data_IF_627712908262
#
_entry.id   IF_627712908262
#
_cell.length_a   1.000
_cell.length_b   1.000
_cell.length_c   1.000
_cell.angle_alpha   90.00
_cell.angle_beta   90.00
_cell.angle_gamma   90.00
#
_symmetry.space_group_name_H-M   'P 1'
#
loop_
_entity.id
_entity.type
_entity.pdbx_description
1 polymer ?
#
# COMPACT_ATOMS: atom_id res chain seq x y z
N UNK A 1 -11.87 26.56 -1.33
CA UNK A 1 -11.56 25.17 -0.81
C UNK A 1 -12.63 25.10 -2.12
N UNK A 2 -11.73 24.48 -2.88
CA UNK A 2 -12.90 23.59 -4.21
C UNK A 2 -13.28 22.09 -3.47
N UNK A 3 -14.29 22.12 -3.07
CA UNK A 3 -15.02 20.71 -3.04
C UNK A 3 -14.48 19.95 -3.91
N UNK A 4 -13.77 19.01 -4.25
CA UNK A 4 -13.23 18.31 -5.17
C UNK A 4 -14.52 17.27 -5.59
N UNK A 5 -15.73 17.47 -6.13
CA UNK A 5 -16.92 15.92 -6.15
C UNK A 5 -16.18 15.80 -7.23
N UNK A 6 -16.15 14.58 -7.29
CA UNK A 6 -15.95 13.41 -8.44
C UNK A 6 -16.90 14.14 -8.56
N UNK A 7 -17.56 13.80 -10.12
CA UNK A 7 -18.63 13.85 -10.92
C UNK A 7 -18.86 12.77 -11.08
N UNK A 8 -20.62 11.54 -10.54
CA UNK A 8 -21.21 10.97 -10.85
C UNK A 8 -20.47 10.24 -12.39
N UNK A 9 -19.76 9.63 -12.62
CA UNK A 9 -19.74 9.24 -14.32
C UNK A 9 -20.07 8.00 -14.21
N UNK A 10 -20.75 7.40 -15.13
CA UNK A 10 -21.06 6.26 -15.12
C UNK A 10 -19.93 5.72 -15.85
N UNK A 11 -19.61 4.62 -15.82
CA UNK A 11 -18.36 4.15 -15.86
C UNK A 11 -18.79 3.50 -17.42
N UNK A 12 -18.93 4.50 -18.42
CA UNK A 12 -18.60 4.16 -19.92
C UNK A 12 -17.18 3.73 -20.78
N UNK A 13 -16.36 4.19 -19.82
CA UNK A 13 -14.95 4.64 -20.47
C UNK A 13 -14.01 4.11 -19.47
N UNK A 14 -13.09 3.10 -20.47
CA UNK A 14 -11.89 2.43 -19.74
C UNK A 14 -11.17 2.89 -19.04
N UNK A 15 -10.92 4.51 -19.21
CA UNK A 15 -10.11 5.25 -18.79
C UNK A 15 -10.96 6.07 -17.03
N UNK A 16 -12.28 5.79 -17.01
CA UNK A 16 -12.91 6.34 -15.66
C UNK A 16 -12.43 4.91 -14.87
N UNK A 17 -12.82 3.41 -15.66
CA UNK A 17 -12.14 2.82 -14.66
C UNK A 17 -11.10 2.99 -13.98
N UNK A 18 -10.42 3.07 -14.89
CA UNK A 18 -8.74 3.11 -13.98
C UNK A 18 -8.35 4.44 -12.77
N UNK A 19 -9.18 5.53 -13.36
CA UNK A 19 -9.10 6.64 -12.22
C UNK A 19 -9.64 6.37 -10.93
N UNK A 20 -11.01 5.13 -10.74
CA UNK A 20 -11.69 4.64 -10.03
C UNK A 20 -11.00 3.72 -9.07
N UNK A 21 -9.92 2.76 -9.99
CA UNK A 21 -8.81 1.76 -9.88
C UNK A 21 -7.75 2.40 -8.80
N UNK A 22 -7.12 3.43 -9.61
CA UNK A 22 -6.18 3.75 -8.42
C UNK A 22 -6.29 4.29 -7.24
N UNK A 23 -7.78 4.86 -7.20
CA UNK A 23 -8.41 5.40 -5.43
C UNK A 23 -8.61 4.28 -5.04
N UNK A 24 -8.99 3.26 -5.58
CA UNK A 24 -9.54 2.17 -4.60
C UNK A 24 -8.03 1.55 -4.52
N UNK A 25 -7.42 0.95 -4.86
CA UNK A 25 -6.14 0.14 -5.37
C UNK A 25 -5.54 0.45 -3.80
N UNK A 26 -5.41 1.33 -2.95
CA UNK A 26 -4.45 1.45 -1.94
C UNK A 26 -4.91 0.75 -0.78
N UNK A 27 -6.73 0.54 -0.31
CA UNK A 27 -7.16 -0.41 -0.01
C UNK A 27 -6.49 -2.00 0.27
N UNK A 28 -6.53 -2.23 -0.48
CA UNK A 28 -6.07 -3.69 -0.74
C UNK A 28 -4.50 -3.92 -1.04
N UNK A 29 -3.64 -2.77 -0.07
CA UNK A 29 -2.22 -2.66 -0.40
C UNK A 29 -1.42 -3.02 1.01
N UNK A 30 -0.47 -3.12 1.71
CA UNK A 30 0.22 -3.44 2.93
C UNK A 30 0.63 -4.27 3.24
N UNK A 31 0.53 -5.48 2.34
CA UNK A 31 1.31 -6.77 2.33
C UNK A 31 3.02 -6.33 3.11
N UNK A 32 3.09 -5.19 2.79
CA UNK A 32 4.96 -5.31 2.81
C UNK A 32 5.00 -4.41 3.83
N UNK A 33 4.30 -4.09 4.78
CA UNK A 33 4.41 -3.86 6.43
C UNK A 33 4.77 -5.21 7.10
N UNK A 34 4.26 -6.46 6.45
CA UNK A 34 4.55 -7.77 7.29
C UNK A 34 6.06 -8.26 6.71
N UNK A 35 6.44 -7.95 5.50
CA UNK A 35 7.72 -7.99 5.40
C UNK A 35 9.06 -7.06 5.70
N UNK A 36 8.36 -5.90 6.48
CA UNK A 36 9.61 -4.79 6.73
C UNK A 36 9.38 -5.05 8.28
N UNK A 37 8.74 -5.96 9.25
CA UNK A 37 8.13 -6.37 10.38
C UNK A 37 9.50 -7.90 10.63
N UNK A 38 9.74 -8.48 9.70
CA UNK A 38 9.76 -10.30 9.72
C UNK A 38 10.57 -10.42 10.54
N UNK A 39 11.62 -9.52 11.33
CA UNK A 39 12.84 -9.91 12.07
C UNK A 39 12.37 -10.01 13.07
N UNK A 40 10.81 -9.25 13.55
CA UNK A 40 10.10 -9.64 14.90
C UNK A 40 9.03 -10.62 14.92
N UNK A 41 9.30 -11.83 13.92
CA UNK A 41 8.41 -13.06 13.83
C UNK A 41 8.97 -13.91 14.36
N UNK A 42 8.48 -15.42 14.76
CA UNK A 42 8.53 -16.69 15.28
C UNK A 42 9.37 -17.32 13.83
N UNK A 43 8.60 -17.14 13.00
CA UNK A 43 8.91 -17.86 11.98
C UNK A 43 8.49 -17.51 10.79
N UNK A 44 9.33 -16.44 10.20
CA UNK A 44 8.56 -15.67 8.78
C UNK A 44 8.11 -16.05 7.54
N UNK A 45 9.55 -17.44 7.65
CA UNK A 45 8.91 -17.93 6.20
C UNK A 45 7.50 -18.46 6.29
N UNK A 46 7.16 -18.74 7.53
CA UNK A 46 5.67 -19.55 6.85
C UNK A 46 4.63 -18.32 7.64
N UNK A 47 5.07 -17.61 8.15
CA UNK A 47 3.87 -16.61 8.91
C UNK A 47 3.55 -15.62 7.86
N UNK A 48 4.40 -15.28 6.84
CA UNK A 48 4.20 -13.68 5.86
C UNK A 48 3.17 -14.51 5.15
N UNK A 49 3.64 -15.55 4.04
CA UNK A 49 2.86 -16.07 2.89
C UNK A 49 1.34 -16.23 3.56
N UNK A 50 1.36 -16.99 4.93
CA UNK A 50 0.15 -17.50 5.18
C UNK A 50 -1.17 -16.49 5.46
N UNK A 51 -0.17 -15.60 6.45
CA UNK A 51 -0.82 -14.09 6.99
C UNK A 51 -1.27 -13.26 5.82
N UNK A 52 0.02 -13.27 5.00
CA UNK A 52 -0.69 -12.40 3.53
C UNK A 52 -1.98 -12.81 2.73
N UNK A 53 -1.99 -14.30 2.43
CA UNK A 53 -2.81 -15.04 1.88
C UNK A 53 -4.26 -14.65 2.31
N UNK A 54 -4.35 -15.23 3.78
CA UNK A 54 -5.34 -14.93 4.39
C UNK A 54 -6.07 -13.65 4.71
N UNK A 55 -4.96 -12.92 4.88
CA UNK A 55 -5.44 -11.35 4.85
C UNK A 55 -6.28 -10.49 3.52
N UNK A 56 -5.51 -10.97 2.66
CA UNK A 56 -6.02 -10.51 1.24
C UNK A 56 -7.53 -11.34 1.32
N UNK A 57 -7.67 -12.23 1.42
CA UNK A 57 -8.67 -13.12 1.08
C UNK A 57 -9.92 -12.63 1.97
N UNK A 58 -9.40 -12.65 3.19
CA UNK A 58 -10.74 -11.60 4.27
C UNK A 58 -11.25 -10.12 3.57
N UNK A 59 -10.16 -9.34 3.29
CA UNK A 59 -10.12 -7.91 2.89
C UNK A 59 -10.87 -8.24 1.59
N UNK A 60 -10.50 -8.66 0.40
CA UNK A 60 -11.83 -8.99 -0.67
C UNK A 60 -13.38 -9.32 -0.14
N UNK A 61 -13.61 -10.30 1.01
CA UNK A 61 -14.59 -10.79 1.43
C UNK A 61 -15.51 -9.88 1.69
N UNK A 62 -14.57 -9.47 2.95
CA UNK A 62 -14.88 -8.02 3.71
C UNK A 62 -15.76 -6.56 2.47
N UNK A 63 -14.48 -5.92 1.71
CA UNK A 63 -15.10 -5.17 0.44
C UNK A 63 -16.63 -5.96 -0.02
N UNK A 64 -16.36 -6.53 -0.75
CA UNK A 64 -17.42 -7.61 -1.43
C UNK A 64 -18.77 -7.22 -1.05
N UNK A 65 -18.79 -7.67 0.79
CA UNK A 65 -19.94 -7.43 1.43
C UNK A 65 -20.19 -5.69 1.89
N UNK A 66 -19.37 -4.88 1.74
CA UNK A 66 -19.79 -3.22 2.44
C UNK A 66 -19.92 -2.65 0.99
N UNK A 67 -19.81 -3.19 -0.57
CA UNK A 67 -20.40 -2.92 -1.71
C UNK A 67 -21.33 -3.35 -1.95
N UNK A 68 -22.20 -4.13 -1.64
CA UNK A 68 -23.18 -5.06 -1.27
C UNK A 68 -24.27 -4.10 -0.89
N UNK A 69 -24.03 -4.36 0.55
CA UNK A 69 -24.48 -3.53 1.35
C UNK A 69 -24.98 -2.26 1.32
N UNK A 70 -23.72 -1.89 0.27
CA UNK A 70 -24.14 -0.11 -0.04
C UNK A 70 -24.65 -0.16 -1.12
N UNK A 71 -24.87 -0.68 -2.17
CA UNK A 71 -25.45 -0.67 -3.43
C UNK A 71 -27.05 -0.96 -2.94
N UNK A 72 -27.24 -1.49 -2.07
CA UNK A 72 -29.03 -2.18 -1.54
C UNK A 72 -29.57 -1.17 -0.67
N UNK A 73 -28.63 -0.02 0.15
CA UNK A 73 -28.93 0.64 1.36
C UNK A 73 -29.07 2.05 0.91
N UNK A 74 -28.14 2.87 -0.38
CA UNK A 74 -28.16 4.15 -0.26
C UNK A 74 -28.35 4.35 -2.10
N UNK A 75 -29.21 5.59 -2.35
CA UNK A 75 -28.86 5.89 -3.81
C UNK A 75 -27.61 6.44 -3.76
N UNK A 76 -26.95 6.39 -5.28
CA UNK A 76 -26.17 7.06 -5.91
C UNK A 76 -25.85 8.29 -6.05
N UNK A 77 -27.37 9.56 -5.51
CA UNK A 77 -26.79 10.80 -4.94
C UNK A 77 -26.56 10.81 -3.53
N UNK A 78 -27.05 9.93 -2.59
CA UNK A 78 -26.53 9.93 -0.97
C UNK A 78 -24.90 9.53 -0.92
N UNK A 79 -24.44 8.98 -1.76
CA UNK A 79 -23.37 8.25 -1.87
C UNK A 79 -22.64 9.66 -1.92
N UNK A 80 -23.12 10.44 -3.04
CA UNK A 80 -22.04 11.73 -3.66
C UNK A 80 -22.31 12.72 -2.69
N UNK A 81 -23.28 13.07 -1.73
CA UNK A 81 -23.74 13.93 -0.89
C UNK A 81 -22.63 13.65 0.61
N UNK A 82 -22.75 12.49 0.81
CA UNK A 82 -22.34 11.74 1.90
C UNK A 82 -20.94 11.20 2.14
N UNK A 83 -19.98 11.45 2.21
CA UNK A 83 -18.71 10.47 2.11
C UNK A 83 -18.29 9.61 3.36
N UNK A 84 -19.70 9.73 4.51
CA UNK A 84 -19.58 8.75 5.38
C UNK A 84 -20.93 8.04 5.37
N UNK A 85 -21.48 7.96 4.24
CA UNK A 85 -22.98 7.35 4.60
C UNK A 85 -23.28 5.86 5.30
N UNK A 86 -21.81 5.13 5.16
CA UNK A 86 -22.01 4.15 6.10
C UNK A 86 -22.52 4.40 7.51
N UNK A 87 -22.12 5.56 8.09
CA UNK A 87 -22.05 6.34 9.26
C UNK A 87 -23.85 6.28 9.24
N UNK A 88 -24.74 6.48 8.54
CA UNK A 88 -26.28 6.51 8.43
C UNK A 88 -26.74 5.52 8.18
N UNK A 89 -26.10 3.96 7.60
CA UNK A 89 -26.76 2.88 7.12
C UNK A 89 -26.54 2.27 8.39
N UNK A 90 -25.72 1.62 8.63
CA UNK A 90 -24.80 1.16 10.02
C UNK A 90 -25.78 1.46 11.77
N UNK A 91 -25.70 0.49 12.55
CA UNK A 91 -26.54 0.65 13.82
C UNK A 91 -25.41 0.87 14.53
N UNK A 92 -25.88 2.49 14.81
CA UNK A 92 -24.64 2.89 15.64
C UNK A 92 -23.68 3.98 14.84
N UNK A 93 -23.51 3.66 13.50
CA UNK A 93 -22.56 4.30 12.98
C UNK A 93 -22.33 5.19 12.99
N UNK A 94 -23.08 6.45 13.12
CA UNK A 94 -22.53 8.14 13.50
C UNK A 94 -21.74 7.73 14.37
N UNK A 95 -21.33 6.87 15.18
CA UNK A 95 -20.38 7.13 16.32
C UNK A 95 -19.31 5.87 15.98
N UNK A 96 -19.42 4.83 15.48
CA UNK A 96 -19.23 3.75 15.20
C UNK A 96 -18.16 3.57 14.09
N UNK A 97 -18.16 4.21 12.88
CA UNK A 97 -18.01 4.40 11.53
C UNK A 97 -16.79 5.39 11.90
N UNK A 98 -17.47 6.63 12.45
CA UNK A 98 -15.94 7.70 12.41
C UNK A 98 -14.42 6.82 13.92
N UNK A 99 -14.92 6.48 14.73
CA UNK A 99 -13.74 5.83 15.61
C UNK A 99 -13.08 4.83 14.86
N UNK A 100 -14.02 4.02 14.42
CA UNK A 100 -13.23 2.74 13.39
C UNK A 100 -12.11 3.19 12.46
N UNK A 101 -12.75 4.14 11.53
CA UNK A 101 -11.90 4.91 10.55
C UNK A 101 -10.33 5.69 11.42
N UNK A 102 -10.81 6.08 12.39
CA UNK A 102 -9.95 6.83 13.67
C UNK A 102 -8.45 5.82 14.04
N UNK A 103 -9.59 4.65 14.32
CA UNK A 103 -8.32 3.42 14.28
C UNK A 103 -7.39 2.66 13.56
N UNK A 104 -8.20 2.67 12.32
CA UNK A 104 -7.31 2.02 11.21
C UNK A 104 -6.50 2.95 10.77
N UNK A 105 -6.98 4.51 10.58
CA UNK A 105 -5.96 4.93 10.23
C UNK A 105 -4.58 5.25 10.90
N UNK A 106 -5.12 5.56 12.01
CA UNK A 106 -3.71 5.37 13.64
C UNK A 106 -2.67 4.20 13.15
N UNK A 107 -3.35 3.14 13.16
CA UNK A 107 -3.11 1.94 12.98
C UNK A 107 -1.74 1.34 11.60
N UNK A 108 -2.92 2.14 11.01
CA UNK A 108 -2.01 1.73 9.62
C UNK A 108 -0.58 3.23 9.65
N UNK A 109 -1.05 4.27 9.82
CA UNK A 109 0.58 5.35 10.04
C UNK A 109 1.39 4.96 11.03
N UNK A 110 0.78 3.95 12.29
CA UNK A 110 2.21 3.54 13.22
C UNK A 110 3.03 2.79 12.28
N UNK A 111 2.34 1.62 11.79
CA UNK A 111 3.22 0.64 10.93
C UNK A 111 3.88 1.18 10.08
N UNK A 112 3.72 2.40 9.38
CA UNK A 112 4.20 2.97 8.36
C UNK A 112 5.92 3.42 8.97
N UNK A 113 5.20 4.34 9.78
CA UNK A 113 6.02 5.08 10.54
C UNK A 113 7.13 4.17 11.54
N UNK A 114 7.09 3.04 11.63
CA UNK A 114 8.10 2.05 12.20
C UNK A 114 8.98 0.88 11.03
N UNK A 115 7.96 1.25 9.75
CA UNK A 115 8.47 0.11 8.98
C UNK A 115 10.01 1.17 7.82
N UNK A 116 9.20 2.34 7.35
CA UNK A 116 9.81 3.45 6.13
C UNK A 116 11.21 3.26 6.55
N UNK A 117 11.46 3.55 8.58
CA UNK A 117 12.66 4.39 8.79
C UNK A 117 13.79 3.52 8.42
N UNK A 118 13.18 2.25 9.23
CA UNK A 118 14.22 1.10 8.70
C UNK A 118 14.25 0.30 7.53
N UNK A 119 13.10 0.82 6.53
CA UNK A 119 13.94 0.32 5.05
C UNK A 119 14.55 1.22 4.32
N UNK A 120 14.67 2.71 5.01
CA UNK A 120 15.18 3.79 4.47
C UNK A 120 16.96 3.64 5.13
N UNK A 121 17.47 2.79 6.17
CA UNK A 121 18.22 2.31 7.04
C UNK A 121 19.17 1.40 6.08
N UNK A 122 18.04 0.13 6.03
CA UNK A 122 18.55 -0.94 5.50
C UNK A 122 19.11 -0.19 4.04
N UNK A 123 18.65 0.79 3.04
CA UNK A 123 19.06 0.60 1.54
C UNK A 123 19.97 1.52 2.11
N UNK A 124 20.65 2.18 2.81
CA UNK A 124 21.88 3.10 3.47
C UNK A 124 22.72 2.12 4.23
N UNK A 125 22.67 1.20 4.36
CA UNK A 125 23.47 -0.09 5.02
C UNK A 125 24.20 -0.80 3.35
N UNK A 126 23.34 -0.96 2.76
CA UNK A 126 23.61 -1.75 1.48
C UNK A 126 24.08 -0.74 0.29
N UNK A 127 24.50 0.49 1.09
CA UNK A 127 25.20 1.06 0.08
C UNK A 127 24.42 1.66 -1.34
N UNK A 128 23.52 2.00 -1.43
CA UNK A 128 22.21 1.63 -2.22
C UNK A 128 22.31 3.11 -2.72
N UNK A 129 22.74 4.32 -2.33
CA UNK A 129 22.88 6.41 -2.23
C UNK A 129 24.52 5.59 -2.85
N UNK A 130 24.47 6.83 -3.81
CA UNK A 130 25.68 7.23 -4.79
C UNK A 130 26.39 7.98 -3.68
N UNK A 131 26.29 8.89 -2.59
CA UNK A 131 26.65 9.41 -1.41
C UNK A 131 27.01 8.11 -0.58
N UNK A 132 28.61 8.28 -0.20
CA UNK A 132 28.96 7.09 0.58
C UNK A 132 29.13 8.67 2.01
N UNK A 133 28.91 9.22 2.00
CA UNK A 133 28.62 10.16 3.27
C UNK A 133 26.82 10.15 4.28
N UNK A 134 26.16 10.16 2.87
CA UNK A 134 24.42 10.00 3.06
C UNK A 134 24.07 8.45 3.28
N UNK A 135 25.04 7.47 3.21
CA UNK A 135 24.80 6.53 3.38
C UNK A 135 25.33 6.39 4.91
N UNK A 136 26.89 6.76 5.29
CA UNK A 136 26.77 6.60 6.69
C UNK A 136 25.90 7.14 7.34
N UNK A 137 25.59 8.65 7.42
CA UNK A 137 24.30 9.41 7.82
C UNK A 137 23.05 8.47 8.56
N UNK A 138 22.43 7.90 7.30
CA UNK A 138 21.19 7.50 6.93
C UNK A 138 21.39 5.91 7.63
N UNK A 139 22.35 4.94 7.57
CA UNK A 139 22.67 4.00 8.37
C UNK A 139 22.89 3.99 9.74
N UNK A 140 23.43 5.25 10.22
CA UNK A 140 23.73 5.37 11.93
C UNK A 140 22.35 5.38 13.04
N UNK A 141 22.52 4.77 13.36
CA UNK A 141 21.63 4.14 14.92
C UNK A 141 22.03 5.11 15.82
N UNK A 142 21.32 5.37 16.32
CA UNK A 142 21.21 6.38 17.86
C UNK A 142 21.94 5.26 19.19
N UNK A 143 21.04 4.46 19.36
CA UNK A 143 21.24 3.75 20.11
C UNK A 143 21.80 2.08 20.09
N UNK A 144 22.16 1.50 21.72
CA UNK A 144 22.27 0.15 21.03
C UNK A 144 21.18 -0.73 20.85
N UNK A 145 19.96 -0.31 20.41
CA UNK A 145 18.89 -0.56 19.87
C UNK A 145 18.43 -0.75 18.60
N UNK A 146 19.72 -0.30 17.73
CA UNK A 146 19.76 -0.39 16.56
C UNK A 146 18.68 0.80 15.82
N UNK A 147 17.87 2.08 16.43
CA UNK A 147 17.06 2.86 16.08
C UNK A 147 17.29 3.78 15.09
N UNK A 148 16.67 3.98 14.21
CA UNK A 148 17.59 4.63 13.19
C UNK A 148 16.71 6.26 13.05
N UNK A 149 17.11 6.82 14.07
CA UNK A 149 16.72 8.57 13.71
C UNK A 149 17.05 9.25 12.97
N UNK A 150 17.74 9.11 12.13
CA UNK A 150 18.10 10.14 10.91
C UNK A 150 17.49 9.86 9.83
N UNK A 151 17.00 8.48 9.37
CA UNK A 151 16.13 7.96 8.67
C UNK A 151 14.86 8.57 8.92
N UNK A 152 14.51 8.60 10.39
CA UNK A 152 13.02 8.86 10.82
C UNK A 152 12.85 10.04 10.36
N UNK A 153 13.92 10.73 10.71
CA UNK A 153 13.72 12.18 10.56
C UNK A 153 13.32 12.57 9.05
N UNK A 154 14.20 12.00 8.01
CA UNK A 154 13.87 11.88 6.53
C UNK A 154 12.70 11.64 6.40
N UNK A 155 12.08 10.47 6.69
CA UNK A 155 10.87 10.01 6.51
C UNK A 155 9.54 10.42 7.05
N UNK A 156 9.59 11.18 8.29
CA UNK A 156 9.33 12.12 8.91
C UNK A 156 8.70 13.23 7.92
N UNK A 157 9.62 14.08 7.36
CA UNK A 157 9.68 15.33 6.70
C UNK A 157 9.16 15.00 4.78
N UNK A 158 9.36 13.69 4.55
CA UNK A 158 8.96 13.31 3.45
C UNK A 158 7.08 13.13 3.71
N UNK A 159 6.81 12.76 4.63
CA UNK A 159 5.67 12.28 5.19
C UNK A 159 5.04 13.98 5.31
N UNK A 160 5.67 14.65 5.88
CA UNK A 160 4.91 16.20 5.97
C UNK A 160 4.86 16.93 4.82
N UNK A 161 5.37 16.46 3.90
CA UNK A 161 5.17 17.42 3.07
C UNK A 161 4.06 16.55 2.27
N UNK A 162 3.37 15.69 2.22
CA UNK A 162 2.44 14.83 1.64
C UNK A 162 1.23 14.99 2.46
N UNK A 163 1.12 15.06 3.43
CA UNK A 163 -0.04 15.65 4.35
C UNK A 163 -0.06 17.18 3.97
N UNK A 164 1.01 18.17 3.48
CA UNK A 164 1.04 19.61 3.27
C UNK A 164 -0.27 19.70 2.27
N UNK A 165 -0.33 18.85 0.99
CA UNK A 165 -0.49 18.75 0.26
C UNK A 165 -2.10 19.05 0.00
N UNK A 166 -2.41 18.17 1.50
CA UNK A 166 -4.38 18.29 1.91
C UNK A 166 -5.34 17.71 0.74
N UNK A 167 -4.93 16.83 -0.60
CA UNK A 167 -5.74 16.03 -1.30
C UNK A 167 -5.39 14.69 -1.33
N UNK A 168 -6.57 14.03 -0.25
CA UNK A 168 -6.47 12.66 -0.53
C UNK A 168 -6.23 12.02 -1.64
N UNK A 169 -7.39 12.13 -2.51
CA UNK A 169 -7.00 11.49 -4.06
C UNK A 169 -5.71 11.55 -4.94
N UNK A 170 -5.23 13.03 -4.85
CA UNK A 170 -4.00 12.92 -5.31
C UNK A 170 -3.01 12.33 -4.73
N UNK A 171 -3.09 12.46 -3.60
CA UNK A 171 -2.15 11.32 -2.26
C UNK A 171 -2.02 9.80 -2.78
N UNK A 172 -3.41 9.49 -2.95
CA UNK A 172 -3.99 8.17 -3.28
C UNK A 172 -3.46 7.68 -4.76
N UNK A 173 -3.63 8.69 -5.43
CA UNK A 173 -2.95 8.59 -6.94
C UNK A 173 -1.36 8.01 -7.13
N UNK A 174 -1.12 8.82 -6.58
CA UNK A 174 0.61 8.86 -6.43
C UNK A 174 0.72 7.54 -5.51
N UNK A 175 0.56 7.01 -4.57
CA UNK A 175 0.87 5.97 -4.02
C UNK A 175 0.61 5.04 -4.70
N UNK A 176 -1.02 5.00 -5.62
CA UNK A 176 -1.18 3.29 -6.15
C UNK A 176 0.09 3.38 -7.16
N UNK A 177 0.84 4.55 -8.30
CA UNK A 177 1.89 4.11 -8.80
C UNK A 177 3.14 3.93 -7.94
N UNK A 178 3.61 4.20 -7.16
CA UNK A 178 4.61 3.23 -5.94
C UNK A 178 4.38 2.20 -5.94
N UNK A 179 3.27 1.55 -5.24
CA UNK A 179 3.10 0.00 -4.83
C UNK A 179 2.66 -0.89 -6.25
N UNK A 180 2.10 -0.18 -7.33
CA UNK A 180 1.79 -1.49 -8.35
C UNK A 180 4.07 -1.05 -9.15
N UNK A 181 5.03 0.00 -9.22
CA UNK A 181 6.06 -0.60 -9.09
C UNK A 181 6.87 -1.28 -8.21
N UNK A 182 6.46 -1.21 -7.00
CA UNK A 182 6.98 -2.33 -5.74
C UNK A 182 6.39 -3.65 -6.31
N UNK A 183 5.41 -3.45 -6.41
CA UNK A 183 4.55 -4.98 -6.65
C UNK A 183 4.87 -5.77 -7.97
N UNK A 184 4.84 -5.02 -8.88
CA UNK A 184 5.89 -5.38 -10.24
C UNK A 184 7.12 -5.32 -9.83
N UNK A 185 7.97 -4.80 -9.48
CA UNK A 185 9.22 -5.38 -9.34
C UNK A 185 9.13 -6.61 -8.57
N UNK A 186 8.70 -7.19 -7.71
CA UNK A 186 8.59 -8.72 -6.47
C UNK A 186 8.31 -9.57 -7.72
N UNK A 187 7.29 -9.06 -8.16
CA UNK A 187 6.82 -9.96 -9.88
C UNK A 187 7.88 -10.37 -10.29
N UNK A 188 8.07 -9.49 -10.84
CA UNK A 188 9.70 -9.42 -11.78
C UNK A 188 11.01 -10.21 -11.19
N UNK A 189 11.27 -10.15 -9.79
CA UNK A 189 12.36 -10.71 -8.94
C UNK A 189 11.66 -12.11 -9.20
N UNK A 190 10.85 -12.32 -8.60
CA UNK A 190 9.97 -13.68 -8.15
C UNK A 190 10.16 -14.31 -9.75
N UNK A 191 10.23 -14.23 -10.75
CA UNK A 191 9.80 -14.09 -12.14
C UNK A 191 11.45 -15.17 -12.39
N UNK A 192 12.28 -13.55 -12.35
CA UNK A 192 13.60 -14.00 -12.56
C UNK A 192 14.47 -15.02 -11.75
N UNK A 193 14.07 -14.80 -10.60
CA UNK A 193 14.97 -15.86 -9.82
C UNK A 193 14.18 -17.57 -10.18
N UNK A 194 13.41 -17.71 -11.18
CA UNK A 194 12.74 -18.96 -11.48
C UNK A 194 13.24 -19.69 -12.47
N UNK A 195 14.56 -18.73 -13.29
CA UNK A 195 15.22 -19.28 -14.71
C UNK A 195 16.62 -19.19 -13.78
N UNK A 196 17.06 -17.79 -12.72
CA UNK A 196 18.27 -17.36 -12.03
C UNK A 196 19.30 -18.69 -11.48
N UNK A 197 18.69 -19.35 -11.47
CA UNK A 197 19.31 -20.67 -10.63
C UNK A 197 20.55 -20.84 -9.57
N UNK A 198 19.95 -19.78 -8.92
CA UNK A 198 20.85 -18.91 -7.72
C UNK A 198 21.16 -20.21 -6.60
N UNK A 199 22.34 -20.71 -6.04
CA UNK A 199 22.77 -21.78 -5.60
C UNK A 199 21.77 -21.27 -3.84
N UNK A 200 21.87 -19.96 -3.70
CA UNK A 200 21.43 -19.54 -2.30
C UNK A 200 19.69 -19.50 -2.76
N UNK A 201 18.97 -19.71 -3.57
CA UNK A 201 17.71 -19.28 -3.92
C UNK A 201 17.12 -20.70 -3.10
N UNK A 202 16.33 -20.57 -1.87
CA UNK A 202 15.97 -21.87 -1.28
C UNK A 202 14.59 -21.52 -0.47
N UNK A 203 13.48 -21.12 -1.47
CA UNK A 203 12.39 -20.94 -1.05
C UNK A 203 11.28 -21.42 -0.84
N UNK A 204 10.99 -21.37 0.57
CA UNK A 204 10.15 -22.29 1.44
C UNK A 204 8.77 -22.28 0.45
N UNK A 205 7.97 -21.38 -0.05
CA UNK A 205 7.08 -21.35 -1.40
C UNK A 205 7.23 -21.22 -2.50
N UNK A 206 6.94 -21.99 -3.71
CA UNK A 206 7.13 -21.73 -4.83
C UNK A 206 6.32 -20.95 -5.88
N UNK A 207 5.84 -20.00 -6.14
CA UNK A 207 4.68 -19.81 -6.77
C UNK A 207 5.30 -20.03 -8.52
N UNK A 208 4.36 -20.21 -9.34
CA UNK A 208 4.65 -20.83 -10.52
C UNK A 208 5.11 -19.30 -11.55
N UNK A 209 5.66 -19.71 -12.31
CA UNK A 209 7.01 -18.69 -13.34
C UNK A 209 5.87 -17.71 -13.94
N UNK A 210 4.65 -18.20 -14.21
CA UNK A 210 3.54 -17.71 -15.34
C UNK A 210 3.15 -16.90 -14.21
N UNK A 211 2.24 -17.00 -13.15
CA UNK A 211 1.49 -16.29 -12.84
C UNK A 211 2.82 -14.78 -11.97
N UNK A 212 4.02 -15.06 -11.63
CA UNK A 212 4.93 -14.03 -11.60
C UNK A 212 5.11 -13.00 -12.92
N UNK A 213 5.36 -13.94 -13.95
CA UNK A 213 5.24 -12.60 -15.30
C UNK A 213 3.37 -12.28 -15.36
N UNK A 214 2.70 -12.94 -15.12
CA UNK A 214 1.68 -11.92 -15.45
C UNK A 214 1.48 -11.03 -14.08
N UNK A 215 1.40 -11.43 -13.19
CA UNK A 215 1.92 -9.79 -12.39
C UNK A 215 2.49 -8.83 -12.61
N UNK A 216 3.76 -9.30 -12.70
CA UNK A 216 4.17 -7.87 -13.58
C UNK A 216 3.89 -7.35 -14.81
N UNK A 217 3.51 -8.00 -16.01
CA UNK A 217 2.84 -7.57 -17.16
C UNK A 217 1.55 -6.79 -16.48
N UNK A 218 0.51 -7.38 -16.12
CA UNK A 218 -0.75 -6.56 -15.15
C UNK A 218 -0.59 -5.24 -14.68
N UNK A 219 0.92 -5.22 -13.91
CA UNK A 219 1.02 -3.86 -12.88
C UNK A 219 1.67 -2.94 -14.04
N UNK A 220 2.23 -3.27 -14.90
CA UNK A 220 2.71 -2.63 -15.90
C UNK A 220 1.43 -1.43 -16.79
N UNK A 221 0.82 -2.66 -17.23
CA UNK A 221 0.03 -1.92 -17.79
C UNK A 221 -0.70 -1.14 -17.15
N UNK A 222 -1.29 -1.78 -16.07
CA UNK A 222 -2.18 -0.73 -15.29
C UNK A 222 -1.43 0.68 -14.78
N UNK A 223 -0.39 0.54 -14.55
CA UNK A 223 0.44 1.76 -14.60
C UNK A 223 0.47 2.63 -15.11
N UNK A 224 0.27 2.44 -16.68
CA UNK A 224 0.60 2.90 -18.18
C UNK A 224 -0.97 3.44 -18.13
N UNK A 225 -1.92 2.69 -18.17
CA UNK A 225 -3.07 3.25 -18.33
C UNK A 225 -4.10 4.08 -16.80
N UNK A 226 -3.09 4.18 -15.26
CA UNK A 226 -3.61 5.39 -14.48
C UNK A 226 -2.72 6.43 -14.91
N UNK A 227 -1.89 6.92 -15.30
CA UNK A 227 -1.13 7.42 -16.15
C UNK A 227 0.07 7.70 -16.64
N UNK A 228 0.07 8.36 -17.21
CA UNK A 228 1.61 7.81 -18.89
C UNK A 228 2.24 9.44 -18.78
N UNK A 229 2.00 10.09 -17.49
CA UNK A 229 2.76 11.35 -17.27
C UNK A 229 3.52 11.21 -16.08
N UNK A 230 3.56 9.69 -15.15
CA UNK A 230 4.39 9.75 -13.87
C UNK A 230 5.34 8.81 -14.37
#
# INVERSE_FOLDING_TARGET
LATGQLPVRDIRNMSDFFIVFAICFPAFTGMTAGVGLSGNLRNPARAIPLGTILATATGIVVYVLVIWKLAISASPEEMLENQLIMGKIAIGGTVIIPLGLAASTLSSALGSVLVAPRTLQALAKDTSFSSMRLNRWLAAARNNDGEPVNATLVTLLIASAFVALGNVNAVAEIISMFFLVTYGSLCLISFLNHFGSSPSYRPSFRSKWYLSLTGFVVAVIVMFRINTLY
#
